data_IF_697008914144
#
_entry.id   IF_697008914144
#
_cell.length_a   1.000
_cell.length_b   1.000
_cell.length_c   1.000
_cell.angle_alpha   90.00
_cell.angle_beta   90.00
_cell.angle_gamma   90.00
#
_symmetry.space_group_name_H-M   'P 1'
#
loop_
_entity.id
_entity.type
_entity.pdbx_description
1 polymer ?
#
# COMPACT_ATOMS: atom_id res chain seq x y z
N UNK A 1 -76.93 -63.54 -47.31
CA UNK A 1 -76.94 -63.20 -48.54
C UNK A 1 -75.30 -64.04 -48.82
N UNK A 2 -74.67 -65.12 -49.26
CA UNK A 2 -73.57 -65.13 -49.31
C UNK A 2 -73.02 -64.19 -50.81
N UNK A 3 -72.32 -64.14 -51.53
CA UNK A 3 -70.88 -64.48 -51.48
C UNK A 3 -69.64 -64.09 -51.35
N UNK A 4 -68.20 -64.43 -51.03
CA UNK A 4 -67.19 -65.43 -51.03
C UNK A 4 -66.10 -64.68 -52.75
N UNK A 5 -64.93 -64.37 -52.35
CA UNK A 5 -64.02 -64.88 -52.69
C UNK A 5 -62.53 -64.37 -52.07
N UNK A 6 -61.75 -64.72 -51.47
CA UNK A 6 -60.64 -66.10 -51.84
C UNK A 6 -59.86 -66.05 -53.45
N UNK A 7 -58.71 -64.71 -52.60
CA UNK A 7 -57.52 -64.69 -53.57
C UNK A 7 -56.17 -64.75 -53.09
N UNK A 8 -55.54 -65.79 -53.51
CA UNK A 8 -54.02 -66.31 -52.55
C UNK A 8 -52.72 -65.76 -53.47
N UNK A 9 -51.75 -65.07 -53.07
CA UNK A 9 -50.78 -64.45 -53.89
C UNK A 9 -49.52 -64.35 -52.90
N UNK A 10 -48.67 -65.41 -53.61
CA UNK A 10 -46.97 -65.75 -52.62
C UNK A 10 -45.89 -64.34 -53.11
N UNK A 11 -45.79 -64.28 -52.36
CA UNK A 11 -44.38 -63.30 -52.12
C UNK A 11 -43.19 -63.97 -53.17
N UNK A 12 -43.16 -62.51 -54.05
CA UNK A 12 -42.10 -63.11 -54.92
C UNK A 12 -40.70 -63.61 -54.20
N UNK A 13 -39.99 -64.25 -54.93
CA UNK A 13 -38.59 -64.71 -54.09
C UNK A 13 -37.65 -63.13 -54.52
N UNK A 14 -38.40 -62.35 -55.46
CA UNK A 14 -37.39 -60.73 -55.91
C UNK A 14 -37.65 -60.41 -53.76
N UNK A 15 -38.56 -60.05 -53.67
CA UNK A 15 -38.41 -59.43 -52.43
C UNK A 15 -37.42 -59.65 -50.87
N UNK A 16 -37.45 -61.21 -50.72
CA UNK A 16 -36.82 -61.93 -50.01
C UNK A 16 -34.76 -61.30 -50.58
N UNK A 17 -34.49 -61.73 -51.84
CA UNK A 17 -33.60 -61.41 -52.15
C UNK A 17 -32.99 -60.08 -51.98
N UNK A 18 -34.05 -59.36 -51.64
CA UNK A 18 -33.45 -57.74 -51.67
C UNK A 18 -33.17 -57.37 -50.64
N UNK A 19 -34.13 -57.90 -49.65
CA UNK A 19 -33.67 -57.86 -48.33
C UNK A 19 -32.41 -58.43 -47.58
N UNK A 20 -31.67 -60.08 -48.19
CA UNK A 20 -31.04 -60.76 -47.78
C UNK A 20 -29.55 -59.25 -48.26
N UNK A 21 -29.78 -59.27 -49.51
CA UNK A 21 -29.14 -58.38 -49.81
C UNK A 21 -28.41 -56.74 -49.60
N UNK A 22 -29.49 -56.11 -48.82
CA UNK A 22 -29.32 -54.94 -48.41
C UNK A 22 -28.91 -55.11 -47.01
N UNK A 23 -29.22 -56.25 -46.40
CA UNK A 23 -28.79 -57.12 -45.00
C UNK A 23 -26.69 -57.47 -45.26
N UNK A 24 -26.91 -58.04 -46.20
CA UNK A 24 -25.22 -58.47 -46.55
C UNK A 24 -24.61 -56.70 -46.47
N UNK A 25 -25.09 -56.32 -47.60
CA UNK A 25 -23.99 -54.27 -47.71
C UNK A 25 -24.18 -54.01 -46.44
N UNK A 26 -25.08 -54.02 -45.99
CA UNK A 26 -25.15 -53.12 -44.29
C UNK A 26 -24.13 -53.90 -43.42
N UNK A 27 -23.92 -55.22 -43.47
CA UNK A 27 -22.87 -55.86 -42.49
C UNK A 27 -21.72 -55.68 -43.06
N UNK A 28 -21.54 -55.75 -44.23
CA UNK A 28 -20.11 -55.33 -45.05
C UNK A 28 -19.29 -54.21 -44.28
N UNK A 29 -20.46 -53.09 -44.69
CA UNK A 29 -20.32 -51.65 -44.43
C UNK A 29 -20.15 -51.30 -43.04
N UNK A 30 -20.42 -51.84 -42.17
CA UNK A 30 -20.39 -51.90 -40.61
C UNK A 30 -18.83 -52.61 -40.27
N UNK A 31 -18.64 -53.59 -41.09
CA UNK A 31 -17.38 -54.73 -41.05
C UNK A 31 -16.56 -53.45 -41.58
N UNK A 32 -16.50 -53.15 -42.45
CA UNK A 32 -15.28 -52.13 -42.81
C UNK A 32 -15.22 -50.74 -42.01
N UNK A 33 -16.47 -50.52 -41.91
CA UNK A 33 -16.25 -49.34 -40.71
C UNK A 33 -15.68 -49.71 -39.41
N UNK A 34 -15.76 -50.64 -38.64
CA UNK A 34 -15.03 -51.71 -37.66
C UNK A 34 -13.50 -52.11 -37.94
N UNK A 35 -13.36 -52.73 -39.23
CA UNK A 35 -11.59 -52.61 -39.51
C UNK A 35 -11.11 -51.23 -39.84
N UNK A 36 -11.79 -50.47 -40.94
CA UNK A 36 -11.26 -49.10 -40.62
C UNK A 36 -11.13 -48.35 -39.88
N UNK A 37 -11.37 -48.04 -38.81
CA UNK A 37 -10.85 -47.51 -37.86
C UNK A 37 -9.65 -47.26 -37.99
N UNK A 38 -9.18 -45.97 -38.77
CA UNK A 38 -7.88 -45.44 -38.94
C UNK A 38 -7.55 -45.30 -36.98
N UNK A 39 -6.79 -46.12 -36.99
CA UNK A 39 -5.55 -45.99 -35.35
C UNK A 39 -5.06 -45.07 -35.93
N UNK A 40 -5.45 -43.75 -34.86
CA UNK A 40 -4.95 -42.63 -34.57
C UNK A 40 -3.86 -43.19 -33.89
N UNK A 41 -2.89 -43.63 -34.13
CA UNK A 41 -1.60 -44.28 -33.34
C UNK A 41 -1.02 -42.92 -32.84
N UNK A 42 -1.35 -42.24 -32.02
CA UNK A 42 -1.10 -41.22 -31.28
C UNK A 42 0.78 -41.39 -30.91
N UNK A 43 1.74 -41.00 -30.83
CA UNK A 43 2.80 -41.50 -30.76
C UNK A 43 2.75 -41.33 -29.24
N UNK A 44 2.32 -42.05 -28.59
CA UNK A 44 2.61 -42.34 -27.04
C UNK A 44 4.23 -42.40 -26.70
N UNK A 45 5.31 -41.75 -27.45
CA UNK A 45 6.18 -41.18 -26.60
C UNK A 45 5.55 -41.19 -25.23
N UNK A 46 6.43 -42.70 -24.09
CA UNK A 46 5.85 -42.35 -22.93
C UNK A 46 6.61 -41.12 -22.20
N UNK A 47 5.08 -40.90 -22.10
CA UNK A 47 4.82 -38.94 -21.23
C UNK A 47 5.94 -39.48 -19.76
N UNK A 48 7.35 -38.60 -19.96
CA UNK A 48 7.54 -38.66 -18.89
C UNK A 48 7.16 -37.80 -17.43
N UNK A 49 6.46 -38.68 -16.68
CA UNK A 49 4.93 -37.85 -15.75
C UNK A 49 5.94 -37.71 -14.42
N UNK A 50 6.46 -36.63 -13.95
CA UNK A 50 6.91 -36.41 -12.64
C UNK A 50 6.15 -37.35 -11.35
N UNK A 51 6.82 -37.88 -11.08
CA UNK A 51 5.87 -38.80 -9.77
C UNK A 51 6.19 -38.32 -8.21
N UNK A 52 7.46 -37.55 -8.08
CA UNK A 52 7.63 -37.06 -7.03
C UNK A 52 6.91 -36.46 -6.13
N UNK A 53 7.24 -36.14 -4.67
CA UNK A 53 6.50 -36.03 -4.05
C UNK A 53 5.61 -34.55 -3.82
N UNK A 54 6.89 -33.86 -4.15
CA UNK A 54 6.69 -32.43 -4.92
C UNK A 54 5.60 -32.07 -5.62
N UNK A 55 5.98 -32.72 -7.05
CA UNK A 55 5.49 -32.69 -8.39
C UNK A 55 3.94 -32.83 -7.59
N UNK A 56 3.29 -34.45 -7.30
CA UNK A 56 1.60 -34.56 -6.80
C UNK A 56 1.43 -33.07 -6.15
N UNK A 57 2.27 -32.34 -5.10
CA UNK A 57 1.31 -31.46 -4.42
C UNK A 57 1.46 -30.30 -5.38
N UNK A 58 2.63 -29.53 -6.46
CA UNK A 58 2.60 -28.80 -7.04
C UNK A 58 1.22 -29.01 -7.98
N UNK A 59 1.05 -30.49 -8.54
CA UNK A 59 -0.13 -30.53 -9.39
C UNK A 59 -1.48 -30.67 -8.68
N UNK A 60 -1.41 -31.05 -7.76
CA UNK A 60 -2.77 -30.80 -6.65
C UNK A 60 -3.55 -29.12 -6.64
N UNK A 61 -2.05 -28.51 -5.98
CA UNK A 61 -2.19 -26.52 -6.02
C UNK A 61 -2.71 -26.45 -7.15
N UNK A 62 -1.66 -26.17 -8.80
CA UNK A 62 -2.23 -25.82 -9.71
C UNK A 62 -4.09 -26.50 -9.80
N UNK A 63 -3.77 -27.98 -10.24
CA UNK A 63 -5.42 -27.90 -10.49
C UNK A 63 -6.17 -27.18 -9.90
N UNK A 64 -6.45 -26.64 -8.23
CA UNK A 64 -7.22 -26.77 -7.29
C UNK A 64 -7.72 -24.96 -8.18
N UNK A 65 -6.76 -24.16 -8.70
CA UNK A 65 -6.70 -22.68 -9.03
C UNK A 65 -7.35 -23.22 -10.66
N UNK A 66 -7.37 -24.08 -11.37
CA UNK A 66 -8.08 -23.89 -12.99
C UNK A 66 -9.42 -23.90 -12.21
N UNK A 67 -9.87 -23.56 -13.58
CA UNK A 67 -11.55 -23.73 -13.88
C UNK A 67 -11.70 -24.41 -14.82
N UNK A 68 -11.94 -25.90 -15.37
CA UNK A 68 -11.84 -26.59 -16.61
C UNK A 68 -13.15 -26.51 -16.90
N UNK A 69 -14.22 -25.98 -16.53
CA UNK A 69 -15.54 -25.65 -16.96
C UNK A 69 -15.02 -24.37 -18.03
N UNK A 70 -14.11 -23.58 -18.41
CA UNK A 70 -13.64 -22.99 -19.56
C UNK A 70 -12.85 -23.46 -20.53
N UNK A 71 -13.16 -22.46 -21.46
CA UNK A 71 -12.13 -22.31 -22.54
C UNK A 71 -10.69 -21.72 -22.30
N UNK A 72 -9.45 -22.41 -22.46
CA UNK A 72 -8.77 -21.69 -21.93
C UNK A 72 -7.86 -20.54 -23.22
N UNK A 73 -8.75 -20.79 -24.60
CA UNK A 73 -8.48 -20.14 -25.65
C UNK A 73 -9.14 -18.60 -25.51
N UNK A 74 -10.30 -19.16 -24.79
CA UNK A 74 -11.75 -17.88 -24.86
C UNK A 74 -11.18 -16.60 -23.31
N UNK A 75 -10.47 -17.21 -22.47
CA UNK A 75 -10.25 -16.74 -21.18
C UNK A 75 -9.62 -17.25 -20.38
N UNK A 76 -7.81 -17.42 -20.86
CA UNK A 76 -6.48 -18.08 -19.82
C UNK A 76 -6.71 -17.61 -18.28
N UNK A 77 -6.89 -16.03 -18.31
CA UNK A 77 -7.13 -15.57 -16.84
C UNK A 77 -8.44 -16.13 -16.18
N UNK A 78 -8.91 -16.29 -16.60
CA UNK A 78 -10.21 -16.77 -15.86
C UNK A 78 -10.15 -18.47 -15.90
N UNK A 79 -9.79 -19.31 -16.50
CA UNK A 79 -9.49 -21.08 -16.72
C UNK A 79 -8.33 -20.89 -15.17
N UNK A 80 -7.58 -20.09 -15.43
CA UNK A 80 -6.47 -20.33 -14.64
C UNK A 80 -6.70 -19.81 -12.84
N UNK A 81 -7.42 -18.87 -13.02
CA UNK A 81 -7.60 -18.02 -11.83
C UNK A 81 -8.78 -18.14 -11.40
N UNK A 82 -9.95 -18.70 -11.68
CA UNK A 82 -11.34 -18.79 -11.27
C UNK A 82 -11.56 -19.79 -10.10
N UNK A 83 -10.55 -21.52 -10.31
CA UNK A 83 -10.66 -22.22 -9.16
C UNK A 83 -10.16 -21.29 -7.70
N UNK A 84 -9.23 -20.51 -8.00
CA UNK A 84 -8.55 -19.39 -6.53
C UNK A 84 -9.60 -18.90 -6.14
N UNK A 85 -10.21 -17.85 -6.97
CA UNK A 85 -11.06 -16.93 -6.90
C UNK A 85 -12.22 -17.19 -5.93
N UNK A 86 -12.63 -18.78 -6.19
CA UNK A 86 -14.08 -18.88 -5.31
C UNK A 86 -13.84 -19.52 -4.52
N UNK A 87 -12.58 -20.02 -3.97
CA UNK A 87 -12.30 -20.41 -2.78
C UNK A 87 -11.27 -19.28 -1.76
N UNK A 88 -10.52 -18.58 -2.22
CA UNK A 88 -9.62 -17.49 -1.36
C UNK A 88 -10.52 -15.50 -1.52
N UNK A 89 -10.53 -15.19 -0.65
CA UNK A 89 -10.74 -14.18 -0.76
C UNK A 89 -9.49 -12.65 -1.65
N UNK A 90 -8.44 -13.66 -0.73
CA UNK A 90 -6.89 -12.76 -1.45
C UNK A 90 -6.44 -13.03 -2.54
N UNK A 91 -5.74 -12.18 -3.60
CA UNK A 91 -4.73 -12.34 -4.63
C UNK A 91 -3.82 -14.01 -4.46
N UNK A 92 -3.48 -14.40 -4.84
CA UNK A 92 -2.25 -15.64 -4.58
C UNK A 92 -0.99 -14.82 -4.70
N UNK A 93 -1.26 -13.45 -4.87
CA UNK A 93 0.48 -12.61 -4.09
C UNK A 93 0.31 -12.27 -2.28
N UNK A 94 -1.00 -11.91 -2.35
CA UNK A 94 -1.51 -11.60 -1.16
C UNK A 94 -1.04 -12.76 -0.37
N UNK A 95 -1.87 -13.91 -0.50
CA UNK A 95 -1.02 -15.53 0.21
C UNK A 95 -0.27 -15.61 0.18
N UNK A 96 0.60 -16.00 -0.44
CA UNK A 96 2.23 -16.03 -0.61
C UNK A 96 3.29 -14.96 0.00
N UNK A 97 2.59 -13.96 0.05
CA UNK A 97 3.47 -12.82 0.87
C UNK A 97 2.97 -12.87 2.68
N UNK A 98 1.72 -13.25 2.93
CA UNK A 98 1.02 -13.79 4.30
C UNK A 98 1.95 -15.23 4.47
N UNK A 99 2.29 -15.81 4.12
CA UNK A 99 3.11 -16.96 3.87
C UNK A 99 4.44 -16.78 4.34
N UNK A 100 4.95 -16.09 3.84
CA UNK A 100 6.34 -15.38 4.21
C UNK A 100 6.28 -14.68 5.56
N UNK A 101 5.46 -13.90 5.60
CA UNK A 101 5.44 -12.75 6.93
C UNK A 101 5.12 -13.78 7.85
N UNK A 102 4.59 -14.80 8.21
CA UNK A 102 4.23 -16.20 9.07
C UNK A 102 5.65 -16.90 9.59
N UNK A 103 6.28 -17.21 8.71
CA UNK A 103 7.47 -17.73 8.82
C UNK A 103 8.54 -16.82 9.51
N UNK A 104 8.22 -15.27 8.36
CA UNK A 104 9.18 -14.60 9.37
C UNK A 104 8.98 -13.93 11.06
N UNK A 105 7.66 -14.23 10.96
CA UNK A 105 7.12 -13.99 12.44
C UNK A 105 7.55 -14.93 13.22
N UNK A 106 7.06 -16.42 13.13
CA UNK A 106 7.67 -17.43 13.90
C UNK A 106 9.34 -17.39 14.40
N UNK A 107 10.15 -17.04 13.00
CA UNK A 107 12.04 -16.98 13.47
C UNK A 107 11.89 -16.13 14.31
N UNK A 108 10.99 -14.74 14.13
CA UNK A 108 11.67 -13.77 15.20
C UNK A 108 11.12 -13.48 16.50
N UNK A 109 10.19 -14.20 16.73
CA UNK A 109 9.66 -14.40 17.92
C UNK A 109 10.48 -15.87 18.69
N UNK A 110 11.16 -16.46 17.99
CA UNK A 110 11.81 -17.81 18.68
C UNK A 110 13.05 -16.88 19.06
N UNK A 111 13.93 -16.31 18.47
CA UNK A 111 15.04 -16.09 18.32
C UNK A 111 15.24 -15.22 20.21
N UNK A 112 16.32 -16.10 20.77
CA UNK A 112 16.60 -15.64 21.93
C UNK A 112 17.41 -14.25 21.94
N UNK A 113 16.91 -13.00 22.42
CA UNK A 113 17.58 -11.50 22.72
C UNK A 113 17.81 -11.42 24.08
N UNK A 114 19.57 -11.52 23.68
CA UNK A 114 20.42 -11.35 25.22
C UNK A 114 20.24 -9.17 25.53
N UNK A 115 20.37 -8.96 26.58
CA UNK A 115 20.97 -7.84 27.10
C UNK A 115 21.94 -6.83 26.38
N UNK A 116 23.06 -7.72 25.92
CA UNK A 116 24.20 -7.12 25.58
C UNK A 116 24.61 -7.75 24.70
N UNK A 117 25.54 -7.46 23.57
CA UNK A 117 26.04 -8.11 22.55
C UNK A 117 25.07 -8.67 21.57
N UNK A 118 24.30 -8.59 21.21
CA UNK A 118 23.10 -8.27 20.40
C UNK A 118 24.11 -8.76 18.37
N UNK A 119 23.88 -9.64 17.91
CA UNK A 119 24.05 -10.03 16.86
C UNK A 119 22.53 -9.41 15.89
N UNK A 120 22.57 -9.18 14.84
CA UNK A 120 21.98 -8.53 13.61
C UNK A 120 20.62 -9.00 13.83
N UNK A 121 20.47 -10.81 13.79
CA UNK A 121 19.04 -11.15 14.04
C UNK A 121 18.34 -11.08 14.96
N UNK A 122 19.05 -10.86 16.16
CA UNK A 122 18.59 -10.51 17.35
C UNK A 122 18.22 -9.22 17.42
N UNK A 123 18.55 -8.11 17.07
CA UNK A 123 17.91 -6.93 17.02
C UNK A 123 16.99 -6.68 16.32
N UNK A 124 16.46 -7.41 15.05
CA UNK A 124 15.64 -7.56 14.52
C UNK A 124 14.59 -8.39 15.48
N UNK A 125 14.82 -9.14 16.04
CA UNK A 125 13.66 -10.03 16.80
C UNK A 125 13.31 -9.19 18.23
N UNK A 126 14.54 -8.31 18.47
CA UNK A 126 13.67 -7.61 19.71
C UNK A 126 12.77 -6.53 19.70
N UNK A 127 13.65 -5.54 17.99
CA UNK A 127 12.61 -5.03 17.44
C UNK A 127 11.43 -5.34 17.22
N UNK A 128 11.16 -6.96 16.47
CA UNK A 128 9.88 -7.24 16.33
C UNK A 128 8.94 -7.71 17.58
N UNK A 129 9.83 -8.17 18.44
CA UNK A 129 9.03 -8.14 19.84
C UNK A 129 8.31 -6.91 20.32
N UNK A 130 9.33 -5.71 20.26
CA UNK A 130 8.90 -4.43 20.55
C UNK A 130 7.20 -4.37 20.35
N UNK A 131 7.11 -4.43 18.95
CA UNK A 131 5.91 -4.13 17.86
C UNK A 131 4.38 -5.10 18.73
N UNK A 132 4.95 -5.97 19.23
CA UNK A 132 4.01 -7.13 19.74
C UNK A 132 3.17 -6.58 20.92
N UNK A 133 4.24 -5.63 21.48
CA UNK A 133 3.43 -4.63 23.05
C UNK A 133 2.14 -3.97 22.12
N UNK A 134 2.54 -3.02 21.01
CA UNK A 134 1.73 -2.13 20.61
C UNK A 134 0.43 -2.76 20.52
N UNK A 135 0.08 -4.21 19.90
CA UNK A 135 -0.54 -4.68 19.66
C UNK A 135 -1.25 -5.90 20.38
N UNK A 136 -0.86 -5.72 21.25
CA UNK A 136 -1.18 -6.53 22.73
C UNK A 136 -2.00 -4.88 23.01
N UNK A 137 -2.07 -4.07 23.02
CA UNK A 137 -2.86 -2.62 23.66
C UNK A 137 -2.25 -2.42 24.62
N UNK A 138 -0.93 -2.84 24.92
CA UNK A 138 -0.61 -2.13 26.34
C UNK A 138 -0.63 -0.64 26.46
N UNK A 139 -0.99 -0.18 27.97
CA UNK A 139 -1.43 1.41 27.69
C UNK A 139 -0.34 2.31 27.63
N UNK A 140 0.98 1.39 28.55
CA UNK A 140 2.55 1.98 28.38
C UNK A 140 3.00 2.56 27.31
N UNK A 141 2.66 1.96 26.12
CA UNK A 141 2.75 2.42 24.63
C UNK A 141 2.55 3.81 24.29
N UNK A 142 1.24 4.17 24.95
CA UNK A 142 1.16 5.44 23.91
C UNK A 142 2.03 6.37 24.75
N UNK A 143 2.60 6.32 26.28
CA UNK A 143 2.63 7.14 27.05
C UNK A 143 4.09 6.98 26.89
N UNK A 144 4.76 6.03 26.29
CA UNK A 144 6.43 6.21 25.65
C UNK A 144 6.18 6.76 24.89
N UNK A 145 5.39 6.63 23.74
CA UNK A 145 5.56 7.58 22.29
C UNK A 145 5.09 8.70 22.44
N UNK A 146 4.16 9.25 23.46
CA UNK A 146 4.04 10.90 24.06
C UNK A 146 5.14 11.43 24.31
N UNK A 147 6.21 10.34 25.62
CA UNK A 147 7.66 11.24 25.81
C UNK A 147 8.21 11.27 24.57
N UNK A 148 8.58 10.31 23.71
CA UNK A 148 9.38 10.54 22.66
C UNK A 148 9.02 11.96 21.50
N UNK A 149 7.66 12.00 21.39
CA UNK A 149 7.59 13.12 20.75
C UNK A 149 7.84 14.31 21.79
N UNK A 150 7.89 14.34 22.93
CA UNK A 150 8.13 15.24 23.83
C UNK A 150 9.27 15.79 23.16
N UNK A 151 10.37 14.79 23.63
CA UNK A 151 11.83 15.09 23.75
C UNK A 151 12.31 15.26 22.38
N UNK A 152 11.44 15.20 21.26
CA UNK A 152 11.85 15.44 19.93
C UNK A 152 11.73 17.09 19.36
N UNK A 153 10.88 17.65 20.39
CA UNK A 153 9.94 19.35 20.04
C UNK A 153 8.91 18.93 19.49
N UNK A 154 8.01 17.95 19.37
CA UNK A 154 7.41 17.71 19.04
C UNK A 154 6.05 17.86 20.40
N UNK A 155 4.81 19.06 19.99
CA UNK A 155 4.08 19.10 21.44
C UNK A 155 2.17 19.34 20.34
N UNK A 156 1.79 18.97 20.84
CA UNK A 156 0.42 18.01 19.86
C UNK A 156 -0.42 17.86 21.22
N UNK A 157 -2.02 18.27 21.61
CA UNK A 157 -2.87 19.02 20.30
C UNK A 157 -2.66 20.50 20.51
N UNK A 158 -2.12 20.96 21.88
CA UNK A 158 -2.24 22.55 22.21
C UNK A 158 -0.66 22.61 22.54
N UNK A 159 -0.19 23.94 22.25
CA UNK A 159 0.78 24.71 22.50
C UNK A 159 0.50 24.88 23.73
N UNK A 160 1.93 24.89 25.14
CA UNK A 160 1.39 25.51 26.25
C UNK A 160 1.33 26.71 26.35
N UNK A 161 0.56 27.11 26.98
CA UNK A 161 0.08 28.86 26.85
C UNK A 161 1.32 29.63 27.29
N UNK A 162 2.49 29.50 28.21
CA UNK A 162 3.42 29.99 28.79
C UNK A 162 4.44 29.92 27.64
N UNK A 163 4.50 28.80 26.54
CA UNK A 163 5.14 28.51 25.41
C UNK A 163 5.87 29.71 24.71
N UNK A 164 6.86 30.58 24.81
CA UNK A 164 7.83 31.63 24.29
C UNK A 164 8.29 30.50 22.77
N UNK A 165 7.44 30.87 21.69
CA UNK A 165 7.88 30.10 20.80
C UNK A 165 8.36 28.43 20.48
N UNK A 166 7.70 27.93 19.41
CA UNK A 166 7.78 26.98 19.91
C UNK A 166 9.06 26.52 18.37
N UNK A 167 10.09 26.07 18.39
CA UNK A 167 11.40 25.78 17.19
C UNK A 167 11.02 24.78 16.34
N UNK A 168 9.89 25.28 15.11
CA UNK A 168 9.18 24.52 14.12
C UNK A 168 10.40 24.08 13.32
N UNK A 169 11.45 25.07 12.92
CA UNK A 169 12.66 24.31 12.10
C UNK A 169 12.86 23.37 12.79
N UNK A 170 13.64 23.71 13.99
CA UNK A 170 14.57 22.80 14.70
C UNK A 170 13.87 20.77 14.96
N UNK A 171 12.88 21.36 14.94
CA UNK A 171 11.26 20.23 15.31
C UNK A 171 11.67 19.58 13.89
N UNK A 172 11.53 20.31 13.21
CA UNK A 172 10.88 19.52 11.61
C UNK A 172 12.07 18.75 11.13
N UNK A 173 13.50 19.57 11.57
CA UNK A 173 14.79 19.10 10.95
C UNK A 173 15.21 17.59 12.12
N UNK A 174 14.59 17.55 13.16
CA UNK A 174 14.68 16.89 14.29
C UNK A 174 14.25 15.16 14.03
N UNK A 175 12.76 15.32 13.58
CA UNK A 175 11.95 14.90 12.98
C UNK A 175 12.33 14.30 11.72
N UNK A 176 12.78 15.42 10.42
CA UNK A 176 12.71 14.72 9.11
C UNK A 176 14.04 13.91 9.37
N UNK A 177 15.11 14.57 9.68
CA UNK A 177 16.63 13.97 9.49
C UNK A 177 16.99 12.78 10.89
N UNK A 178 16.68 12.65 12.22
CA UNK A 178 17.07 12.15 13.14
C UNK A 178 16.21 10.84 13.35
N UNK A 179 14.72 11.34 13.20
CA UNK A 179 13.67 9.94 12.91
C UNK A 179 12.95 9.78 11.83
N UNK A 180 13.65 10.78 10.80
CA UNK A 180 13.16 10.05 8.79
C UNK A 180 11.66 10.22 8.70
N UNK A 181 10.80 10.96 10.11
CA UNK A 181 10.02 11.62 9.85
C UNK A 181 9.48 13.18 9.00
N UNK A 182 9.19 13.26 7.79
CA UNK A 182 8.81 13.67 7.33
C UNK A 182 7.45 14.30 6.42
N UNK A 183 6.64 14.96 7.21
CA UNK A 183 5.53 14.63 7.15
C UNK A 183 4.65 15.12 6.08
N UNK A 184 5.62 16.35 5.52
CA UNK A 184 5.24 17.13 4.39
C UNK A 184 6.33 17.39 3.22
N UNK A 185 7.46 17.35 4.09
CA UNK A 185 8.82 17.81 3.15
C UNK A 185 10.02 16.66 3.39
N UNK A 186 10.05 15.88 2.82
CA UNK A 186 11.29 14.91 2.48
C UNK A 186 12.40 16.03 2.62
N UNK A 187 13.58 15.73 3.38
CA UNK A 187 14.83 16.45 3.44
C UNK A 187 15.95 15.05 3.50
N UNK A 188 16.12 15.12 1.88
CA UNK A 188 17.30 14.36 2.04
C UNK A 188 18.65 14.85 1.74
N UNK A 189 19.98 14.68 2.74
CA UNK A 189 21.23 15.32 2.50
C UNK A 189 21.69 14.45 1.82
N UNK A 190 22.76 15.25 0.66
CA UNK A 190 23.31 13.98 -0.60
C UNK A 190 24.77 14.77 -0.31
N UNK A 191 25.89 14.33 -0.09
CA UNK A 191 27.41 14.62 -0.40
C UNK A 191 28.21 14.42 -0.98
N UNK A 192 28.74 15.77 -1.21
CA UNK A 192 29.63 15.40 -2.44
C UNK A 192 30.95 16.24 -2.05
N UNK A 193 32.23 15.90 -2.71
CA UNK A 193 33.62 16.05 -2.43
C UNK A 193 33.64 18.00 -1.79
N UNK A 194 32.93 18.60 -2.20
CA UNK A 194 32.86 20.23 -2.42
C UNK A 194 31.59 20.87 -2.33
N UNK A 195 30.60 20.36 -2.55
CA UNK A 195 29.40 20.84 -1.80
C UNK A 195 28.73 19.44 -1.11
N UNK A 196 27.21 20.09 -0.72
CA UNK A 196 26.28 19.17 -0.12
C UNK A 196 25.06 19.63 -0.63
N UNK A 197 24.47 18.66 -1.14
CA UNK A 197 22.93 18.99 -2.18
C UNK A 197 21.46 18.56 -0.81
N UNK A 198 21.00 19.59 -0.44
CA UNK A 198 19.84 19.21 0.10
C UNK A 198 18.87 19.28 -0.90
N UNK A 199 17.89 18.13 -1.09
CA UNK A 199 17.01 17.52 -1.81
C UNK A 199 15.72 17.80 -0.78
N UNK A 200 14.94 18.61 -1.47
CA UNK A 200 13.23 18.90 -0.84
C UNK A 200 12.60 18.41 -1.46
N UNK A 201 11.84 17.12 -1.19
CA UNK A 201 10.84 16.16 -1.81
C UNK A 201 9.18 16.23 -0.90
N UNK A 202 8.42 16.65 -1.77
CA UNK A 202 6.80 16.56 -0.98
C UNK A 202 7.14 14.88 -0.91
N UNK A 203 6.21 14.49 0.35
CA UNK A 203 6.30 13.05 1.02
C UNK A 203 4.99 12.21 -0.49
N UNK A 204 5.71 11.26 -1.05
CA UNK A 204 4.45 10.43 -1.84
C UNK A 204 3.43 10.32 -0.96
N UNK A 205 3.33 9.89 0.42
CA UNK A 205 2.54 9.03 0.84
C UNK A 205 1.71 10.61 1.34
N UNK A 206 1.80 11.48 1.36
CA UNK A 206 1.31 12.71 1.51
C UNK A 206 0.10 12.97 0.24
N UNK A 207 0.73 12.57 -0.82
CA UNK A 207 -0.19 12.62 -2.11
C UNK A 207 -0.91 11.66 -2.11
N UNK A 208 -1.13 10.34 -1.38
CA UNK A 208 -2.12 9.67 -1.10
C UNK A 208 -2.89 9.89 -0.06
N UNK A 209 -2.26 10.40 1.27
CA UNK A 209 -3.13 11.17 1.98
C UNK A 209 -4.33 12.23 1.62
N UNK A 210 -4.05 12.64 0.87
CA UNK A 210 -4.12 14.51 0.04
C UNK A 210 -5.27 13.65 -1.16
N UNK A 211 -5.07 12.87 -1.85
CA UNK A 211 -5.85 11.80 -2.66
C UNK A 211 -7.33 11.31 -2.26
N UNK A 212 -6.88 10.57 -0.70
CA UNK A 212 -8.03 10.05 0.09
C UNK A 212 -8.94 11.54 0.39
N UNK A 213 -8.61 12.47 0.88
CA UNK A 213 -9.05 13.25 1.32
C UNK A 213 -9.64 14.36 0.20
N UNK A 214 -9.39 14.16 -1.06
CA UNK A 214 -10.25 14.38 -2.55
C UNK A 214 -11.32 14.26 -2.57
N UNK A 215 -11.43 12.75 -2.33
CA UNK A 215 -12.90 11.88 -2.48
C UNK A 215 -13.52 12.33 -1.19
N UNK A 216 -13.56 13.18 -0.37
CA UNK A 216 -14.10 13.45 0.97
C UNK A 216 -14.53 14.52 0.95
N UNK A 217 -15.13 15.35 0.02
CA UNK A 217 -15.96 16.39 0.69
C UNK A 217 -17.17 15.71 1.09
N UNK A 218 -17.69 14.35 1.03
CA UNK A 218 -18.61 13.46 1.68
C UNK A 218 -17.81 13.25 3.27
N UNK A 219 -16.36 13.28 3.39
CA UNK A 219 -15.97 12.66 5.48
C UNK A 219 -15.24 13.69 5.28
N UNK A 220 -15.46 15.15 5.37
CA UNK A 220 -14.74 15.96 6.50
C UNK A 220 -15.23 16.16 7.65
N UNK A 221 -16.61 15.31 7.81
CA UNK A 221 -16.78 14.65 9.54
C UNK A 221 -16.11 13.50 9.96
N UNK A 222 -15.81 12.33 9.40
CA UNK A 222 -14.70 11.63 9.35
C UNK A 222 -13.50 11.84 9.96
N UNK A 223 -12.89 12.73 9.06
CA UNK A 223 -11.20 13.31 9.59
C UNK A 223 -11.61 14.14 10.51
N UNK A 224 -12.71 15.34 11.04
CA UNK A 224 -12.69 15.44 12.22
C UNK A 224 -12.74 14.94 13.18
N UNK A 225 -13.61 13.74 12.84
CA UNK A 225 -13.48 12.55 14.12
C UNK A 225 -12.76 12.01 14.71
N UNK A 226 -11.62 11.93 13.75
CA UNK A 226 -10.75 10.94 13.93
C UNK A 226 -9.30 11.56 14.24
N UNK A 227 -9.39 13.13 13.97
CA UNK A 227 -8.27 13.93 15.20
C UNK A 227 -9.45 14.67 16.00
N UNK A 228 -10.30 14.36 17.16
CA UNK A 228 -10.66 14.72 17.81
C UNK A 228 -10.49 13.16 18.57
N UNK A 229 -10.21 12.36 17.89
CA UNK A 229 -10.29 10.80 18.31
C UNK A 229 -8.96 10.47 19.20
N UNK A 230 -8.06 11.21 18.30
CA UNK A 230 -6.44 11.34 18.29
C UNK A 230 -6.06 12.51 19.50
N UNK A 231 -6.70 13.66 19.41
CA UNK A 231 -6.67 14.73 20.61
C UNK A 231 -7.02 14.30 21.83
N UNK A 232 -7.93 13.71 21.37
CA UNK A 232 -8.29 13.44 23.02
C UNK A 232 -7.66 12.06 23.99
N UNK A 233 -7.02 11.37 23.18
CA UNK A 233 -5.78 10.21 23.51
C UNK A 233 -4.95 10.80 23.80
N UNK A 234 -4.34 11.90 23.32
CA UNK A 234 -3.00 12.29 23.24
C UNK A 234 -3.18 13.40 24.22
N UNK A 235 -4.01 13.71 25.03
CA UNK A 235 -4.39 14.46 26.36
C UNK A 235 -5.74 15.52 25.83
N UNK A 236 -6.03 16.15 24.95
CA UNK A 236 -6.53 16.88 24.62
C UNK A 236 -7.90 16.87 25.82
N UNK A 237 -8.02 18.24 26.78
CA UNK A 237 -9.12 18.05 27.66
C UNK A 237 -10.41 19.29 27.27
N UNK A 238 -11.56 18.67 26.98
CA UNK A 238 -12.77 18.71 26.13
C UNK A 238 -12.97 20.31 27.48
N UNK A 239 -12.18 20.38 28.54
CA UNK A 239 -13.17 21.08 30.04
C UNK A 239 -12.56 22.40 29.93
N UNK A 240 -11.64 22.88 29.44
CA UNK A 240 -11.33 23.88 28.52
C UNK A 240 -11.10 24.44 26.97
N UNK A 241 -12.27 24.08 26.50
CA UNK A 241 -11.75 24.28 25.10
C UNK A 241 -13.48 25.14 24.44
N UNK A 242 -13.85 25.48 25.26
CA UNK A 242 -15.09 26.16 25.35
C UNK A 242 -14.51 27.37 24.51
N UNK A 243 -13.12 27.71 24.63
CA UNK A 243 -13.23 29.26 23.85
C UNK A 243 -12.23 28.99 22.48
N UNK A 244 -11.76 27.25 22.22
CA UNK A 244 -10.15 27.47 21.18
C UNK A 244 -11.00 26.15 20.38
N UNK A 245 -12.30 26.69 19.59
CA UNK A 245 -12.41 26.44 18.52
C UNK A 245 -11.75 26.08 17.10
N UNK A 246 -10.57 26.70 17.20
CA UNK A 246 -9.30 27.55 16.19
C UNK A 246 -8.57 26.10 15.97
N UNK A 247 -7.46 25.72 16.74
CA UNK A 247 -6.34 24.79 16.64
C UNK A 247 -6.52 23.88 15.30
N UNK A 248 -7.85 23.05 15.83
CA UNK A 248 -7.98 21.63 15.17
C UNK A 248 -8.86 22.31 13.34
N UNK A 249 -9.20 23.41 13.84
CA UNK A 249 -10.34 24.00 11.98
C UNK A 249 -9.06 24.47 11.77
N UNK A 250 -7.13 25.10 11.80
CA UNK A 250 -6.75 25.63 11.34
C UNK A 250 -5.56 24.32 11.18
N UNK A 251 -5.59 23.85 11.37
CA UNK A 251 -4.96 22.11 11.45
C UNK A 251 -4.95 21.44 9.92
N UNK A 252 -6.88 21.46 10.07
CA UNK A 252 -7.36 21.46 8.83
C UNK A 252 -7.41 22.00 7.26
N UNK A 253 -7.55 23.26 7.92
CA UNK A 253 -7.52 24.39 6.73
C UNK A 253 -6.49 24.28 6.08
N UNK A 254 -5.10 24.07 6.83
CA UNK A 254 -3.88 23.72 5.96
C UNK A 254 -3.57 22.63 5.49
N UNK A 255 -4.25 21.50 5.73
CA UNK A 255 -4.35 20.48 4.96
C UNK A 255 -5.16 20.71 3.60
N UNK A 256 -6.21 21.43 3.76
CA UNK A 256 -7.26 22.04 2.53
C UNK A 256 -6.61 22.42 1.61
N UNK A 257 -5.49 23.74 1.83
CA UNK A 257 -4.91 24.13 1.21
C UNK A 257 -3.84 23.81 0.42
N UNK A 258 -2.62 22.67 1.19
CA UNK A 258 -1.87 22.03 0.70
C UNK A 258 -2.62 21.16 -0.45
N UNK A 259 -4.10 20.48 -0.29
CA UNK A 259 -4.64 19.49 -0.82
C UNK A 259 -4.94 20.25 -2.45
N UNK A 260 -5.86 21.65 -2.43
CA UNK A 260 -6.13 22.24 -3.46
C UNK A 260 -4.70 22.75 -4.39
N UNK A 261 -3.75 22.57 -4.08
CA UNK A 261 -2.65 23.49 -4.50
C UNK A 261 -1.83 22.18 -5.08
N UNK A 262 -1.85 21.28 -4.62
CA UNK A 262 -0.74 20.31 -5.28
C UNK A 262 -1.68 19.21 -6.34
N UNK A 263 -2.82 19.42 -5.94
CA UNK A 263 -3.37 18.37 -7.02
C UNK A 263 -4.26 18.98 -7.76
N UNK A 264 -4.03 19.99 -8.43
CA UNK A 264 -4.57 21.37 -9.32
C UNK A 264 -3.28 20.84 -10.37
N UNK A 265 -2.26 20.85 -10.02
CA UNK A 265 -0.88 20.48 -11.07
C UNK A 265 -0.60 19.07 -11.47
N UNK A 266 -0.80 18.12 -10.41
CA UNK A 266 -0.56 16.42 -10.93
C UNK A 266 -1.21 15.97 -12.20
N UNK A 267 -2.44 15.95 -12.55
CA UNK A 267 -3.15 15.86 -13.88
C UNK A 267 -2.24 16.71 -15.12
N UNK A 268 -0.62 17.39 -15.04
CA UNK A 268 0.00 17.37 -15.84
C UNK A 268 1.67 16.95 -15.58
N UNK A 269 2.12 16.42 -14.29
CA UNK A 269 3.54 16.75 -13.73
C UNK A 269 3.84 15.52 -14.15
N UNK A 270 3.13 14.15 -14.12
CA UNK A 270 3.47 12.76 -14.50
C UNK A 270 4.49 12.94 -15.93
N UNK A 271 4.83 13.84 -16.82
CA UNK A 271 5.46 13.58 -17.46
C UNK A 271 6.77 14.20 -17.72
N UNK A 272 6.95 14.93 -16.29
CA UNK A 272 8.29 16.06 -16.19
C UNK A 272 9.55 15.37 -14.95
N UNK A 273 9.16 13.86 -14.41
CA UNK A 273 9.71 13.34 -13.47
C UNK A 273 10.52 12.88 -13.23
N UNK A 274 12.45 13.77 -13.81
CA UNK A 274 13.18 13.27 -13.95
C UNK A 274 14.36 14.47 -13.96
N UNK A 275 13.58 16.05 -13.53
CA UNK A 275 14.58 17.29 -13.70
C UNK A 275 14.60 17.97 -12.47
N UNK A 276 15.44 17.51 -11.90
CA UNK A 276 15.77 18.17 -10.51
C UNK A 276 16.07 20.00 -10.60
N UNK A 277 15.54 20.84 -10.05
CA UNK A 277 15.82 22.48 -10.04
C UNK A 277 16.48 22.81 -9.24
N UNK A 278 17.21 23.72 -9.09
CA UNK A 278 17.94 24.64 -8.46
C UNK A 278 16.67 25.50 -6.91
N UNK A 279 16.77 25.56 -6.37
CA UNK A 279 15.87 26.19 -5.58
C UNK A 279 16.49 27.92 -5.57
N UNK A 280 15.60 29.28 -5.93
CA UNK A 280 15.95 30.12 -5.31
C UNK A 280 15.86 30.24 -3.61
N UNK A 281 17.45 30.17 -2.95
CA UNK A 281 17.33 30.53 -2.13
C UNK A 281 16.97 31.82 -1.12
N UNK A 282 17.04 32.74 -2.00
CA UNK A 282 16.65 33.91 -1.74
C UNK A 282 15.16 34.14 -1.79
N UNK A 283 15.00 33.53 -2.56
CA UNK A 283 12.75 33.11 -2.33
C UNK A 283 12.67 32.35 -1.00
N UNK A 284 13.58 31.09 -0.73
CA UNK A 284 12.78 30.34 0.16
C UNK A 284 13.46 30.88 1.72
N UNK A 285 14.82 31.75 1.78
CA UNK A 285 14.58 32.58 3.46
C UNK A 285 14.62 33.87 3.57
N UNK A 286 14.09 34.13 2.29
CA UNK A 286 13.95 35.82 2.57
C UNK A 286 11.91 36.01 2.59
N UNK A 287 11.37 35.50 2.67
CA UNK A 287 9.82 35.38 2.69
C UNK A 287 9.25 34.69 3.82
N UNK A 288 9.84 33.98 4.66
CA UNK A 288 9.48 33.00 5.69
C UNK A 288 9.53 33.77 7.16
N UNK A 289 9.20 34.01 8.04
CA UNK A 289 9.47 34.53 9.12
C UNK A 289 10.25 33.60 9.94
N UNK A 290 10.84 33.85 10.39
CA UNK A 290 11.41 32.72 11.37
C UNK A 290 12.51 31.40 10.57
N UNK A 291 12.27 31.38 9.24
CA UNK A 291 13.63 30.54 8.60
C UNK A 291 14.51 31.56 7.60
N UNK A 292 15.55 31.15 9.06
CA UNK A 292 16.85 32.21 8.44
C UNK A 292 17.94 31.51 7.89
N UNK A 293 18.42 31.29 6.40
CA UNK A 293 19.25 30.22 6.09
C UNK A 293 20.65 30.22 6.71
N UNK A 294 21.20 31.06 7.86
CA UNK A 294 22.30 30.56 8.43
C UNK A 294 21.74 29.70 9.86
N UNK A 295 20.43 30.40 10.30
CA UNK A 295 20.27 29.32 11.20
C UNK A 295 19.69 28.07 10.94
N UNK A 296 18.75 27.34 9.44
CA UNK A 296 19.18 26.53 8.45
C UNK A 296 20.18 25.38 8.53
N UNK A 297 21.29 26.47 8.38
CA UNK A 297 22.37 25.82 7.67
C UNK A 297 23.18 25.55 9.25
N UNK A 298 23.05 25.76 10.22
CA UNK A 298 23.86 25.76 11.41
C UNK A 298 22.80 24.14 12.53
N UNK A 299 21.59 24.05 12.13
CA UNK A 299 20.71 23.04 12.06
C UNK A 299 21.16 21.27 10.98
N UNK A 300 21.53 21.98 10.01
CA UNK A 300 22.13 21.08 8.92
C UNK A 300 23.18 20.48 8.92
N UNK A 301 23.81 21.39 9.69
CA UNK A 301 25.16 21.29 10.14
C UNK A 301 25.16 20.17 11.83
N UNK A 302 24.37 20.54 12.23
CA UNK A 302 24.16 19.94 13.88
C UNK A 302 23.82 18.34 13.63
N UNK A 303 22.95 18.31 12.36
CA UNK A 303 22.40 16.73 12.41
C UNK A 303 22.92 16.34 11.26
N UNK A 304 23.65 16.55 10.29
CA UNK A 304 24.14 15.96 9.16
C UNK A 304 25.70 16.09 8.88
N UNK A 305 26.40 16.73 10.02
CA UNK A 305 27.95 17.08 10.72
C UNK A 305 28.57 17.66 9.56
N UNK A 306 27.92 18.09 8.39
CA UNK A 306 28.22 18.90 7.11
C UNK A 306 29.16 20.11 7.94
N UNK A 307 30.68 20.19 7.02
CA UNK A 307 31.11 21.79 7.72
C UNK A 307 32.24 21.42 6.44
N UNK A 308 32.01 23.24 6.30
CA UNK A 308 32.49 24.31 5.40
C UNK A 308 32.45 23.99 3.59
N UNK A 309 31.47 23.41 3.13
CA UNK A 309 30.74 23.18 1.84
C UNK A 309 29.87 23.73 1.26
N UNK A 310 29.74 24.21 0.12
CA UNK A 310 28.83 24.81 -0.45
C UNK A 310 27.56 24.12 -0.47
N UNK A 311 26.31 24.73 0.64
CA UNK A 311 24.91 23.94 0.32
C UNK A 311 24.10 24.51 -0.78
N UNK A 312 23.76 23.84 -1.87
CA UNK A 312 22.83 23.47 -2.55
C UNK A 312 21.64 22.95 -2.47
N UNK A 313 20.65 23.96 -2.63
CA UNK A 313 19.26 23.80 -2.37
C UNK A 313 18.39 23.15 -3.46
N UNK A 314 17.77 21.98 -3.63
CA UNK A 314 17.33 21.25 -4.60
C UNK A 314 16.09 20.80 -4.72
N UNK A 315 15.02 21.12 -5.55
CA UNK A 315 13.68 20.24 -5.60
C UNK A 315 13.47 19.32 -6.96
N UNK A 316 13.13 18.20 -7.07
CA UNK A 316 11.82 17.52 -7.80
C UNK A 316 10.47 18.51 -8.15
N UNK A 317 10.47 19.15 -6.91
CA UNK A 317 9.04 19.81 -7.27
C UNK A 317 8.55 21.12 -6.97
N UNK A 318 9.40 21.59 -7.38
CA UNK A 318 9.95 23.54 -6.42
C UNK A 318 8.83 24.55 -6.48
N UNK A 319 7.92 24.15 -6.98
CA UNK A 319 5.93 24.74 -7.29
C UNK A 319 5.51 24.28 -5.73
N UNK A 320 5.23 22.98 -5.29
CA UNK A 320 4.86 22.57 -4.05
C UNK A 320 6.06 23.36 -3.23
N UNK A 321 7.24 23.32 -2.69
CA UNK A 321 8.20 23.89 -1.97
C UNK A 321 8.22 25.55 -1.63
N UNK A 322 7.40 26.02 -2.75
CA UNK A 322 7.26 27.58 -2.85
C UNK A 322 5.96 27.70 -1.71
N UNK A 323 5.20 26.83 -1.98
CA UNK A 323 3.46 26.80 -2.07
C UNK A 323 3.47 26.84 -0.27
N UNK A 324 4.06 25.50 0.43
CA UNK A 324 4.20 24.94 1.58
C UNK A 324 4.99 26.32 2.08
N UNK A 325 5.87 26.86 1.75
CA UNK A 325 6.54 28.23 2.29
C UNK A 325 6.04 29.56 2.60
N UNK A 326 4.68 29.51 1.40
CA UNK A 326 3.56 30.26 1.61
C UNK A 326 2.77 30.41 2.55
N UNK A 327 2.20 29.11 2.59
CA UNK A 327 1.56 28.52 3.96
C UNK A 327 2.08 28.84 4.94
N UNK A 328 3.35 28.29 5.44
CA UNK A 328 4.31 28.80 6.04
C UNK A 328 4.42 30.42 7.11
N UNK A 329 4.47 31.13 6.03
CA UNK A 329 4.50 32.90 5.79
C UNK A 329 2.85 32.89 6.60
N UNK A 330 2.31 32.16 5.51
CA UNK A 330 0.49 32.64 5.85
C UNK A 330 0.26 32.30 7.30
N UNK A 331 0.04 31.48 7.88
CA UNK A 331 -0.26 30.68 8.61
C UNK A 331 0.57 30.82 10.50
N UNK A 332 1.88 31.71 10.38
CA UNK A 332 2.47 31.45 11.19
C UNK A 332 3.51 30.29 11.66
N UNK A 333 4.68 30.29 12.95
CA UNK A 333 5.39 29.39 13.25
C UNK A 333 4.88 28.46 13.98
N UNK A 334 3.70 28.71 14.97
CA UNK A 334 2.89 27.73 15.82
C UNK A 334 2.31 26.91 15.27
N UNK A 335 1.18 27.61 14.47
CA UNK A 335 0.35 27.31 13.63
C UNK A 335 0.53 26.19 12.77
N UNK A 336 1.37 26.27 11.87
CA UNK A 336 2.57 25.51 11.30
C UNK A 336 3.25 23.90 12.21
N UNK A 337 3.75 24.60 13.33
CA UNK A 337 4.21 23.77 13.99
C UNK A 337 2.58 22.47 15.13
N UNK A 338 1.79 23.17 15.00
CA UNK A 338 0.44 22.09 15.48
C UNK A 338 0.13 21.54 14.20
N UNK A 339 0.09 22.15 12.94
CA UNK A 339 0.17 21.30 11.92
C UNK A 339 1.22 19.97 11.35
N UNK A 340 2.27 20.48 11.57
CA UNK A 340 3.37 19.49 11.85
C UNK A 340 3.20 18.37 12.75
N UNK A 341 3.04 18.65 14.27
CA UNK A 341 3.30 17.73 15.05
C UNK A 341 2.09 16.77 14.94
N UNK A 342 0.65 17.28 14.73
CA UNK A 342 -0.17 16.58 13.93
C UNK A 342 0.18 15.60 13.18
N UNK A 343 0.60 15.93 11.64
CA UNK A 343 0.88 14.58 11.16
C UNK A 343 1.99 13.64 11.86
N UNK A 344 2.89 14.50 12.33
CA UNK A 344 3.55 13.37 13.37
C UNK A 344 2.91 12.58 14.28
N UNK A 345 2.16 13.04 15.07
CA UNK A 345 1.14 12.18 15.84
C UNK A 345 0.59 11.27 15.06
N UNK A 346 -0.09 11.26 14.01
CA UNK A 346 -0.80 10.73 12.91
C UNK A 346 -0.01 8.92 12.50
N UNK A 347 1.18 9.52 12.61
CA UNK A 347 1.95 8.31 12.21
C UNK A 347 2.23 7.84 13.44
N UNK A 348 2.63 8.90 14.55
CA UNK A 348 3.45 7.87 15.53
C UNK A 348 2.30 7.14 15.97
N UNK A 349 0.72 7.29 15.79
CA UNK A 349 -0.15 6.56 16.68
C UNK A 349 -0.78 4.89 16.34
N UNK A 350 0.44 4.90 15.30
CA UNK A 350 0.58 3.31 14.67
C UNK A 350 1.14 2.46 15.71
N UNK A 351 2.21 3.04 16.32
CA UNK A 351 2.78 2.75 17.22
C UNK A 351 2.51 2.75 18.65
N UNK A 352 1.24 3.66 18.61
CA UNK A 352 1.07 3.31 20.17
C UNK A 352 -0.30 2.77 20.43
N UNK A 353 -1.57 2.70 19.42
CA UNK A 353 -2.66 1.85 19.77
C UNK A 353 -3.28 1.34 18.53
N UNK A 354 -3.42 -0.05 18.83
CA UNK A 354 -4.62 -0.71 17.67
C UNK A 354 -5.57 -0.06 17.10
N UNK A 355 -6.56 0.34 18.27
CA UNK A 355 -7.38 1.10 17.89
C UNK A 355 -7.44 2.40 17.13
N UNK A 356 -6.66 2.96 16.97
CA UNK A 356 -6.45 4.39 16.52
C UNK A 356 -5.72 4.13 14.71
N UNK A 357 -5.07 3.01 14.82
CA UNK A 357 -4.66 2.40 13.59
C UNK A 357 -6.21 1.92 12.93
N UNK A 358 -7.16 1.06 13.26
CA UNK A 358 -7.95 0.62 12.90
C UNK A 358 -9.30 1.84 12.57
N UNK A 359 -9.44 2.41 13.24
CA UNK A 359 -10.27 3.53 12.73
C UNK A 359 -9.84 4.35 11.45
N UNK A 360 -9.22 4.74 11.19
CA UNK A 360 -8.19 5.57 10.34
C UNK A 360 -8.39 4.96 8.82
N UNK A 361 -8.18 3.30 9.23
CA UNK A 361 -7.71 2.65 7.53
C UNK A 361 -9.29 2.26 7.44
N UNK A 362 -10.28 1.56 7.88
CA UNK A 362 -11.48 1.21 7.75
C UNK A 362 -12.79 2.00 7.98
N UNK A 363 -12.61 3.56 7.93
CA UNK A 363 -13.09 4.24 7.59
C UNK A 363 -12.38 5.02 6.09
#
# INVERSE_FOLDING_TARGET
MSPQAFFKSQPPAASILCVVLLVVVLAVFLFLLGFFRPEVGTRHGTLRVCRTEPCREYARRLRATLNTSLNPCEGFSRFVCDGWWRRSQLSVREEAFLGVLREMSSLLSSVPVPTTGQTTLQRAAAFYRSCDGVLQGRSDQLLKVKRALLDAGIVWPLLPKDSNRVDLLRTWFHASIRLRWSPLLHVVVQRAPNFTTVVLEPLSDFERILRKHKGLEASDHEAKVYFEELRREFGGNREYDNAEEDDTTVSFAITKDLARSHLAPLRHAFEDAHVSSGLDTAFMFGKVPGLNRQRWLQELESYAGTSGGDVIFVSKKPSFVREFLGLWSHYGENQMHLFFSWCVVQTAALFANQKLLFNFYTR
#
